data_IF_742565310818
#
_entry.id   IF_742565310818
#
_cell.length_a   1.000
_cell.length_b   1.000
_cell.length_c   1.000
_cell.angle_alpha   90.00
_cell.angle_beta   90.00
_cell.angle_gamma   90.00
#
_symmetry.space_group_name_H-M   'P 1'
#
loop_
_entity.id
_entity.type
_entity.pdbx_description
1 polymer ?
#
# COMPACT_ATOMS: atom_id res chain seq x y z
N UNK A 1 -45.03 -19.38 56.40
CA UNK A 1 -43.97 -18.71 57.03
C UNK A 1 -43.24 -19.80 55.57
N UNK A 2 -43.28 -20.88 55.30
CA UNK A 2 -42.97 -21.33 54.39
C UNK A 2 -43.19 -20.81 52.89
N UNK A 3 -44.29 -20.50 53.00
CA UNK A 3 -44.59 -19.86 51.40
C UNK A 3 -44.45 -18.48 50.98
N UNK A 4 -44.37 -17.59 52.59
CA UNK A 4 -43.58 -16.13 51.89
C UNK A 4 -42.17 -16.13 51.70
N UNK A 5 -41.24 -17.20 52.35
CA UNK A 5 -39.95 -17.06 52.17
C UNK A 5 -40.07 -17.67 50.45
N UNK A 6 -40.03 -18.30 50.29
CA UNK A 6 -40.39 -18.83 48.71
C UNK A 6 -40.93 -17.52 47.53
N UNK A 7 -42.02 -16.51 47.96
CA UNK A 7 -42.24 -15.78 47.46
C UNK A 7 -41.48 -14.75 47.50
N UNK A 8 -40.41 -14.20 48.37
CA UNK A 8 -39.11 -13.31 48.51
C UNK A 8 -38.12 -13.98 47.67
N UNK A 9 -38.04 -14.88 47.81
CA UNK A 9 -36.53 -15.62 46.98
C UNK A 9 -36.91 -15.07 45.38
N UNK A 10 -38.43 -15.74 44.75
CA UNK A 10 -38.72 -15.45 43.94
C UNK A 10 -38.56 -14.03 42.97
N UNK A 11 -38.74 -13.39 44.12
CA UNK A 11 -38.53 -11.94 43.40
C UNK A 11 -37.31 -11.38 43.82
N UNK A 12 -36.20 -11.82 44.72
CA UNK A 12 -34.90 -11.53 44.74
C UNK A 12 -34.23 -11.83 43.81
N UNK A 13 -34.25 -13.13 43.09
CA UNK A 13 -34.01 -13.59 41.78
C UNK A 13 -34.29 -13.19 40.51
N UNK A 14 -35.98 -12.75 40.53
CA UNK A 14 -36.33 -11.56 39.35
C UNK A 14 -35.66 -10.60 39.45
N UNK A 15 -34.91 -10.09 40.73
CA UNK A 15 -34.87 -8.66 40.39
C UNK A 15 -33.61 -8.71 40.09
N UNK A 16 -32.08 -9.53 40.82
CA UNK A 16 -30.88 -10.10 40.35
C UNK A 16 -31.09 -10.46 38.97
N UNK A 17 -31.95 -11.19 37.62
CA UNK A 17 -32.15 -10.74 36.72
C UNK A 17 -32.09 -10.06 35.56
N UNK A 18 -32.68 -9.31 36.35
CA UNK A 18 -33.07 -7.66 35.88
C UNK A 18 -32.11 -7.33 35.89
N UNK A 19 -31.40 -7.08 36.99
CA UNK A 19 -30.08 -6.05 37.39
C UNK A 19 -29.21 -6.65 36.32
N UNK A 20 -28.74 -7.75 36.54
CA UNK A 20 -27.74 -8.06 35.47
C UNK A 20 -28.11 -8.18 33.80
N UNK A 21 -29.13 -8.36 33.20
CA UNK A 21 -29.16 -7.92 32.11
C UNK A 21 -29.40 -6.96 31.71
N UNK A 22 -29.79 -5.57 32.84
CA UNK A 22 -29.76 -4.57 32.18
C UNK A 22 -27.66 -4.07 32.40
N UNK A 23 -27.34 -4.58 33.15
CA UNK A 23 -25.88 -4.24 33.54
C UNK A 23 -25.06 -4.82 32.39
N UNK A 24 -25.48 -5.86 31.39
CA UNK A 24 -24.62 -6.51 30.37
C UNK A 24 -25.21 -5.63 29.13
N UNK A 25 -26.59 -5.21 29.01
CA UNK A 25 -26.48 -4.32 27.83
C UNK A 25 -26.15 -2.63 28.14
N UNK A 26 -25.51 -2.43 29.23
CA UNK A 26 -25.00 -0.81 29.80
C UNK A 26 -23.43 -1.76 28.84
N UNK A 27 -22.93 -2.39 29.48
CA UNK A 27 -21.43 -3.09 29.27
C UNK A 27 -21.67 -3.10 27.37
N UNK A 28 -22.26 -3.46 26.96
CA UNK A 28 -22.46 -3.93 25.69
C UNK A 28 -22.45 -2.33 24.85
N UNK A 29 -23.79 -1.64 25.53
CA UNK A 29 -23.43 -0.06 24.66
C UNK A 29 -22.20 0.86 25.05
N UNK A 30 -21.64 0.95 26.04
CA UNK A 30 -20.36 1.65 26.22
C UNK A 30 -19.22 0.98 25.23
N UNK A 31 -19.11 -0.67 25.09
CA UNK A 31 -18.15 -1.16 24.12
C UNK A 31 -18.79 -0.80 22.62
N UNK A 32 -19.67 -0.71 22.02
CA UNK A 32 -19.98 -0.26 21.24
C UNK A 32 -20.50 0.78 20.78
N UNK A 33 -20.12 2.05 21.83
CA UNK A 33 -20.33 3.20 21.58
C UNK A 33 -18.33 3.78 21.86
N UNK A 34 -17.48 2.87 22.37
CA UNK A 34 -16.50 3.25 22.19
C UNK A 34 -16.07 3.03 21.17
N UNK A 35 -16.24 1.93 20.35
CA UNK A 35 -15.06 1.26 19.22
C UNK A 35 -16.00 2.29 18.04
N UNK A 36 -17.10 2.45 18.35
CA UNK A 36 -17.86 3.77 16.62
C UNK A 36 -16.66 4.94 17.13
N UNK A 37 -16.45 5.83 17.85
CA UNK A 37 -15.70 6.44 18.12
C UNK A 37 -14.07 6.52 17.67
N UNK A 38 -13.38 5.19 18.23
CA UNK A 38 -12.52 4.55 17.75
C UNK A 38 -12.32 4.59 16.19
N UNK A 39 -13.31 3.62 15.43
CA UNK A 39 -13.44 3.72 14.05
C UNK A 39 -13.40 4.65 13.01
N UNK A 40 -14.38 5.91 13.52
CA UNK A 40 -14.65 6.90 13.20
C UNK A 40 -13.45 7.69 13.07
N UNK A 41 -12.46 8.11 14.50
CA UNK A 41 -11.55 8.63 14.33
C UNK A 41 -9.84 8.12 13.64
N UNK A 42 -10.42 6.92 13.15
CA UNK A 42 -9.34 5.89 12.15
C UNK A 42 -9.66 6.28 10.77
N UNK A 43 -11.05 5.99 10.37
CA UNK A 43 -11.36 6.49 9.15
C UNK A 43 -10.83 7.89 8.70
N UNK A 44 -10.80 9.19 9.47
CA UNK A 44 -10.91 10.10 9.71
C UNK A 44 -8.81 10.54 9.05
N UNK A 45 -8.24 9.79 10.21
CA UNK A 45 -6.48 9.55 9.76
C UNK A 45 -6.42 8.84 8.54
N UNK A 46 -7.17 8.06 8.05
CA UNK A 46 -6.60 7.16 6.89
C UNK A 46 -7.07 7.99 6.07
N UNK A 47 -7.80 8.37 5.46
CA UNK A 47 -8.48 9.43 4.90
C UNK A 47 -7.57 10.72 4.28
N UNK A 48 -7.24 11.27 5.52
CA UNK A 48 -6.47 11.74 5.62
C UNK A 48 -4.59 11.36 4.91
N UNK A 49 -4.26 10.21 5.34
CA UNK A 49 -3.51 9.73 4.99
C UNK A 49 -3.11 9.51 3.22
N UNK A 50 -3.94 8.67 2.46
CA UNK A 50 -4.17 8.61 1.37
C UNK A 50 -4.52 9.82 0.59
N UNK A 51 -4.91 11.25 1.30
CA UNK A 51 -4.98 12.52 0.26
C UNK A 51 -4.18 12.47 -0.50
N UNK A 52 -3.16 12.31 -0.14
CA UNK A 52 -1.62 12.72 -1.04
C UNK A 52 -1.05 11.70 -1.67
N UNK A 53 -1.40 11.56 -2.98
CA UNK A 53 -1.34 10.39 -3.74
C UNK A 53 0.40 10.51 -4.16
N UNK A 54 0.79 10.32 -3.72
CA UNK A 54 2.88 10.33 -3.46
C UNK A 54 3.05 9.31 -3.59
N UNK A 55 4.35 8.65 -3.93
CA UNK A 55 5.12 7.55 -3.95
C UNK A 55 6.45 7.58 -3.38
N UNK A 56 7.36 6.85 -2.87
CA UNK A 56 8.58 6.89 -2.00
C UNK A 56 9.38 5.97 -3.68
N UNK A 57 10.97 6.70 -3.51
CA UNK A 57 11.60 6.87 -4.36
C UNK A 57 12.42 5.79 -4.08
N UNK A 58 12.86 5.12 -3.42
CA UNK A 58 13.13 3.80 -3.33
C UNK A 58 12.78 1.93 -2.74
N UNK A 59 13.14 1.25 -3.15
CA UNK A 59 12.60 0.07 -3.13
C UNK A 59 11.92 -0.38 -1.77
N UNK A 60 12.73 0.10 -0.45
CA UNK A 60 12.45 -0.69 0.53
C UNK A 60 11.19 0.19 1.42
N UNK A 61 11.55 1.76 0.93
CA UNK A 61 10.62 2.26 1.49
C UNK A 61 9.04 2.23 0.45
N UNK A 62 9.22 2.14 -0.52
CA UNK A 62 8.06 1.36 -1.37
C UNK A 62 7.19 0.00 -0.80
N UNK A 63 8.32 -0.90 -0.41
CA UNK A 63 7.47 -2.44 0.29
C UNK A 63 7.44 -1.82 1.13
N UNK A 64 8.00 -1.67 1.96
CA UNK A 64 6.93 -1.27 3.66
C UNK A 64 6.07 -0.13 3.66
N UNK A 65 5.91 0.87 2.74
CA UNK A 65 4.78 1.26 2.70
C UNK A 65 3.17 0.52 1.61
N UNK A 66 4.07 -0.54 1.22
CA UNK A 66 2.78 -1.31 0.73
C UNK A 66 2.33 -2.15 1.56
N UNK A 67 3.44 -3.07 2.20
CA UNK A 67 3.09 -4.19 3.84
C UNK A 67 2.55 -2.97 5.05
N UNK A 68 2.46 -1.73 5.08
CA UNK A 68 1.58 -1.09 6.00
C UNK A 68 0.25 -0.82 5.63
N UNK A 69 0.19 -0.06 4.52
CA UNK A 69 -1.11 -0.54 3.50
C UNK A 69 -2.25 -1.74 3.76
N UNK A 70 -1.39 -2.82 3.30
CA UNK A 70 -1.73 -4.38 3.78
C UNK A 70 -2.61 -4.18 5.07
N UNK A 71 -1.53 -4.44 6.35
CA UNK A 71 -2.07 -4.36 7.61
C UNK A 71 -3.14 -3.37 7.88
N UNK A 72 -3.03 -2.13 7.13
CA UNK A 72 -4.22 -1.03 7.81
C UNK A 72 -5.53 -1.88 6.97
N UNK A 73 -5.65 -1.93 5.61
CA UNK A 73 -6.16 -2.46 5.13
C UNK A 73 -7.35 -3.75 5.69
N UNK A 74 -6.54 -4.21 6.00
CA UNK A 74 -7.09 -5.45 6.89
C UNK A 74 -7.14 -5.45 8.29
N UNK A 75 -6.66 -4.79 8.62
CA UNK A 75 -7.00 -4.09 10.22
C UNK A 75 -8.39 -3.11 10.46
N UNK A 76 -8.83 -2.20 9.14
CA UNK A 76 -9.95 -1.69 9.16
C UNK A 76 -10.95 -2.82 8.72
N UNK A 77 -11.09 -3.73 8.02
CA UNK A 77 -12.10 -4.22 7.34
C UNK A 77 -12.28 -5.50 8.76
N UNK A 78 -11.17 -5.37 9.72
CA UNK A 78 -11.37 -6.11 10.78
C UNK A 78 -12.25 -5.48 11.75
N UNK A 79 -11.88 -4.41 11.80
CA UNK A 79 -12.57 -3.10 12.94
C UNK A 79 -13.57 -3.02 13.01
N UNK A 80 -14.27 -3.12 11.15
CA UNK A 80 -15.35 -2.94 10.79
C UNK A 80 -16.47 -3.59 10.80
N UNK A 81 -15.87 -5.16 10.81
CA UNK A 81 -17.01 -6.17 10.87
C UNK A 81 -17.23 -6.23 12.66
N UNK A 82 -16.26 -6.42 13.48
CA UNK A 82 -15.99 -6.09 15.03
C UNK A 82 -17.26 -5.01 15.41
N UNK A 83 -16.99 -3.67 14.77
CA UNK A 83 -18.44 -2.84 15.40
C UNK A 83 -19.34 -3.00 15.09
N UNK A 84 -19.82 -3.39 13.37
CA UNK A 84 -20.86 -3.81 13.13
C UNK A 84 -21.72 -5.03 13.66
N UNK A 85 -20.91 -5.94 14.14
CA UNK A 85 -21.05 -7.08 14.80
C UNK A 85 -21.74 -6.97 16.57
N UNK A 86 -21.10 -5.75 17.02
CA UNK A 86 -21.10 -5.43 18.56
C UNK A 86 -22.70 -4.37 18.15
N UNK A 87 -22.87 -3.71 17.19
CA UNK A 87 -23.89 -2.75 17.07
C UNK A 87 -25.33 -3.87 16.97
N UNK A 88 -24.93 -4.61 15.85
CA UNK A 88 -26.49 -5.35 15.75
C UNK A 88 -26.32 -6.52 16.49
N UNK A 89 -25.77 -7.25 17.58
CA UNK A 89 -25.70 -7.55 18.66
C UNK A 89 -26.55 -6.79 19.75
N UNK A 90 -26.48 -5.48 19.94
CA UNK A 90 -26.63 -4.42 20.89
C UNK A 90 -28.45 -4.42 20.74
N UNK A 91 -28.55 -4.16 18.91
CA UNK A 91 -29.82 -3.83 18.68
C UNK A 91 -30.57 -4.92 19.10
N UNK A 92 -29.95 -6.35 19.11
CA UNK A 92 -31.01 -7.63 18.90
C UNK A 92 -31.14 -7.88 20.72
N UNK A 93 -30.20 -6.99 21.82
CA UNK A 93 -30.55 -7.87 23.10
C UNK A 93 -31.47 -6.97 23.44
N UNK A 94 -31.09 -4.94 23.37
CA UNK A 94 -32.88 -3.77 23.05
C UNK A 94 -33.82 -4.32 23.24
N UNK A 95 -33.99 -5.35 22.03
CA UNK A 95 -35.40 -5.91 21.09
C UNK A 95 -35.39 -6.75 22.56
N UNK A 96 -34.80 -7.83 22.65
CA UNK A 96 -35.34 -9.20 23.75
C UNK A 96 -35.53 -8.61 24.86
N UNK A 97 -34.74 -7.98 25.21
CA UNK A 97 -34.80 -7.53 26.73
C UNK A 97 -36.43 -6.14 26.39
N UNK A 98 -36.46 -5.50 25.87
CA UNK A 98 -37.99 -4.70 25.58
C UNK A 98 -38.90 -5.35 25.93
N UNK A 99 -39.01 -6.82 25.10
CA UNK A 99 -39.96 -7.94 25.13
C UNK A 99 -40.52 -8.40 26.54
N UNK A 100 -39.35 -8.73 27.23
CA UNK A 100 -39.07 -9.57 28.33
C UNK A 100 -39.49 -8.80 29.25
N UNK A 101 -39.54 -7.61 29.27
CA UNK A 101 -39.38 -6.88 30.39
C UNK A 101 -40.36 -5.39 30.54
N UNK A 102 -41.08 -4.98 28.96
CA UNK A 102 -42.32 -4.07 28.75
C UNK A 102 -41.53 -2.97 28.77
N UNK A 103 -39.80 -2.84 28.60
CA UNK A 103 -39.35 -1.29 28.98
C UNK A 103 -38.94 -0.84 27.34
N UNK A 104 -39.52 0.25 27.26
CA UNK A 104 -39.56 0.79 25.16
C UNK A 104 -37.86 1.41 25.34
N UNK A 105 -37.16 0.36 24.37
CA UNK A 105 -36.19 0.88 23.41
C UNK A 105 -35.85 1.38 22.28
N UNK A 106 -37.00 2.00 21.52
CA UNK A 106 -37.33 2.19 20.24
C UNK A 106 -36.50 3.40 20.10
N UNK A 107 -36.01 4.52 20.98
CA UNK A 107 -35.16 5.59 20.55
C UNK A 107 -33.92 5.05 20.65
N UNK A 108 -33.56 4.00 21.30
CA UNK A 108 -32.16 3.36 21.69
C UNK A 108 -31.74 2.36 20.15
N UNK A 109 -32.63 2.05 19.99
CA UNK A 109 -32.52 1.06 19.22
C UNK A 109 -32.17 2.30 17.20
N UNK A 110 -33.30 2.62 17.28
CA UNK A 110 -33.06 3.92 16.35
C UNK A 110 -31.66 4.65 16.17
N UNK A 111 -31.17 5.15 17.31
CA UNK A 111 -29.85 5.72 17.45
C UNK A 111 -28.87 4.72 17.33
N UNK A 112 -28.86 3.52 17.30
CA UNK A 112 -27.51 2.87 17.38
C UNK A 112 -27.53 2.04 16.04
N UNK A 113 -29.00 2.14 15.29
CA UNK A 113 -29.41 1.88 13.68
C UNK A 113 -28.55 3.05 12.78
N UNK A 114 -28.48 4.01 13.82
CA UNK A 114 -27.83 5.31 13.15
C UNK A 114 -26.56 5.15 12.62
N UNK A 115 -25.85 4.88 13.73
CA UNK A 115 -24.22 4.79 14.17
C UNK A 115 -23.81 4.15 13.12
N UNK A 116 -24.51 2.62 12.73
CA UNK A 116 -24.08 1.68 12.13
C UNK A 116 -24.26 1.83 10.68
N UNK A 117 -25.35 2.80 10.19
CA UNK A 117 -25.44 3.37 9.01
C UNK A 117 -24.50 3.79 8.68
N UNK A 118 -23.96 5.27 10.26
CA UNK A 118 -22.70 6.30 9.54
C UNK A 118 -21.43 5.21 8.99
N UNK A 119 -21.22 4.03 10.00
CA UNK A 119 -20.02 3.15 9.50
C UNK A 119 -19.66 2.45 8.62
N UNK A 120 -20.94 1.86 8.47
CA UNK A 120 -21.36 1.20 6.84
C UNK A 120 -20.95 2.43 5.48
N UNK A 121 -21.88 3.91 5.86
CA UNK A 121 -21.06 5.16 4.80
C UNK A 121 -19.65 5.70 5.17
N UNK A 122 -18.95 5.86 6.02
CA UNK A 122 -17.73 5.92 5.99
C UNK A 122 -17.33 4.53 5.40
N UNK A 123 -17.02 3.52 5.78
CA UNK A 123 -15.99 2.42 5.13
C UNK A 123 -16.43 2.33 3.85
N UNK A 124 -17.42 2.35 3.24
CA UNK A 124 -18.02 2.63 1.90
C UNK A 124 -16.59 3.49 1.43
N UNK A 125 -17.20 4.82 1.75
CA UNK A 125 -15.97 5.90 0.83
C UNK A 125 -14.83 5.47 1.59
N UNK A 126 -13.94 5.02 2.91
CA UNK A 126 -12.69 4.34 2.69
C UNK A 126 -12.31 3.58 1.55
N UNK A 127 -12.91 2.74 1.56
CA UNK A 127 -13.13 1.33 0.36
C UNK A 127 -12.74 1.78 -1.45
N UNK A 128 -13.47 2.62 -1.56
CA UNK A 128 -13.29 3.53 -2.31
C UNK A 128 -11.56 3.83 -3.01
N UNK A 129 -10.88 4.15 -1.93
CA UNK A 129 -9.48 4.93 -2.01
C UNK A 129 -8.79 3.53 -1.75
N UNK A 130 -8.96 1.99 -1.47
CA UNK A 130 -8.19 1.13 -1.22
C UNK A 130 -7.88 0.94 -2.45
N UNK A 131 -8.37 0.83 -3.71
CA UNK A 131 -8.16 0.05 -5.04
C UNK A 131 -6.96 0.84 -5.78
N UNK A 132 -7.61 2.16 -5.71
CA UNK A 132 -6.14 3.46 -6.39
C UNK A 132 -5.04 3.60 -5.52
N UNK A 133 -5.46 3.52 -4.34
CA UNK A 133 -3.88 3.49 -3.37
C UNK A 133 -3.16 2.19 -3.42
N UNK A 134 -4.06 1.05 -3.78
CA UNK A 134 -2.81 -0.22 -4.12
C UNK A 134 -2.36 -0.33 -5.78
N UNK A 135 -2.79 0.21 -6.35
CA UNK A 135 -2.17 0.77 -8.16
C UNK A 135 -1.07 1.77 -7.78
N UNK A 136 -1.55 2.38 -6.68
CA UNK A 136 -0.54 3.71 -6.57
C UNK A 136 0.67 3.51 -5.75
N UNK A 137 0.69 2.08 -4.99
CA UNK A 137 2.11 1.76 -4.52
C UNK A 137 2.62 0.64 -5.32
N UNK A 138 1.79 0.03 -6.54
CA UNK A 138 2.51 -1.09 -7.48
C UNK A 138 3.43 -0.27 -8.44
N UNK A 139 2.28 0.78 -8.71
CA UNK A 139 3.52 1.60 -10.35
C UNK A 139 4.63 2.23 -9.06
N UNK A 140 4.54 3.16 -7.68
CA UNK A 140 5.99 3.44 -6.74
C UNK A 140 6.96 2.38 -6.91
N UNK A 141 7.00 1.13 -6.66
CA UNK A 141 7.51 0.09 -6.43
C UNK A 141 8.26 -0.53 -7.51
N UNK A 142 7.12 -0.20 -8.88
CA UNK A 142 7.56 -0.47 -10.16
C UNK A 142 8.99 0.74 -10.46
N UNK A 143 8.29 1.68 -10.17
CA UNK A 143 9.42 3.38 -10.38
C UNK A 143 10.40 2.98 -9.64
N UNK A 144 10.43 2.96 -8.47
CA UNK A 144 11.69 2.75 -7.58
C UNK A 144 12.54 1.48 -8.11
N UNK A 145 12.17 0.15 -8.67
CA UNK A 145 12.84 -0.74 -9.17
C UNK A 145 13.42 -0.45 -10.17
N UNK A 146 12.59 0.46 -11.40
CA UNK A 146 13.71 1.01 -12.45
C UNK A 146 14.48 1.76 -12.35
N UNK A 147 14.62 2.62 -11.43
CA UNK A 147 15.24 3.53 -10.90
C UNK A 147 16.22 2.70 -10.74
N UNK A 148 16.77 1.66 -9.38
CA UNK A 148 17.82 1.06 -9.16
C UNK A 148 18.60 0.53 -10.13
N UNK A 149 17.94 -0.34 -11.02
CA UNK A 149 18.46 -1.13 -11.67
C UNK A 149 18.90 -0.39 -13.33
N UNK A 150 18.31 0.95 -13.36
CA UNK A 150 19.02 1.85 -14.52
C UNK A 150 20.05 2.22 -13.59
N UNK A 151 20.48 2.71 -12.49
CA UNK A 151 21.79 2.82 -11.73
C UNK A 151 22.81 1.90 -11.85
N UNK A 152 22.38 0.81 -11.62
CA UNK A 152 23.07 -0.73 -11.52
C UNK A 152 23.81 -0.86 -13.21
N UNK A 153 22.59 -0.61 -14.09
CA UNK A 153 23.23 -0.88 -15.62
C UNK A 153 24.19 0.31 -15.82
N UNK A 154 23.76 1.37 -15.27
CA UNK A 154 24.83 3.00 -15.64
C UNK A 154 25.78 2.45 -15.12
N UNK A 155 26.08 1.81 -13.77
CA UNK A 155 27.41 1.67 -13.00
C UNK A 155 28.46 0.33 -14.04
N UNK A 156 27.49 -0.38 -14.56
CA UNK A 156 28.07 -1.73 -15.61
C UNK A 156 28.40 -1.05 -16.76
N UNK A 157 27.94 -0.21 -16.92
CA UNK A 157 28.37 0.28 -18.30
C UNK A 157 29.61 1.16 -18.21
N UNK A 158 29.66 2.26 -17.82
CA UNK A 158 31.00 2.67 -16.78
C UNK A 158 32.08 1.63 -16.66
N UNK A 159 32.23 1.42 -15.99
CA UNK A 159 32.93 -0.14 -15.49
C UNK A 159 33.41 -0.79 -17.13
N UNK A 160 32.54 -1.20 -17.70
CA UNK A 160 33.05 -2.01 -19.20
C UNK A 160 34.28 -0.78 -19.55
N UNK A 161 33.49 0.82 -19.86
CA UNK A 161 34.10 1.98 -20.60
C UNK A 161 35.24 1.92 -19.73
N UNK A 162 35.31 1.85 -18.72
CA UNK A 162 37.17 2.48 -17.68
C UNK A 162 37.74 1.25 -18.31
N UNK A 163 37.67 -0.17 -18.13
CA UNK A 163 38.01 -1.65 -18.56
C UNK A 163 38.41 -1.67 -19.63
N UNK A 164 37.65 -1.20 -20.74
CA UNK A 164 37.99 -1.18 -22.49
C UNK A 164 39.16 -0.01 -22.65
N UNK A 165 39.17 1.12 -21.71
CA UNK A 165 39.83 2.22 -22.50
C UNK A 165 41.35 1.72 -21.89
N UNK A 166 41.50 1.11 -20.27
CA UNK A 166 42.70 0.51 -19.95
C UNK A 166 43.34 -0.14 -20.63
N UNK A 167 42.53 -1.60 -21.07
CA UNK A 167 42.56 -2.07 -22.42
C UNK A 167 43.34 -1.49 -23.72
N UNK A 168 42.61 -0.52 -24.17
CA UNK A 168 43.27 0.03 -25.15
C UNK A 168 44.43 0.68 -24.98
N UNK A 169 44.83 1.17 -23.76
CA UNK A 169 46.15 2.30 -23.39
C UNK A 169 47.35 1.24 -22.84
N UNK A 170 46.64 -0.13 -22.47
CA UNK A 170 48.02 -1.18 -23.15
C UNK A 170 48.69 -1.95 -23.59
N UNK A 171 50.20 -1.69 -23.57
CA UNK A 171 51.12 -2.00 -24.80
C UNK A 171 51.00 -3.68 -25.05
N UNK A 172 50.52 -4.03 -24.92
CA UNK A 172 50.60 -5.09 -25.36
C UNK A 172 48.76 -5.64 -26.01
N UNK A 173 48.15 -4.72 -26.22
CA UNK A 173 46.94 -4.37 -26.71
C UNK A 173 47.17 -5.49 -28.39
N UNK A 174 47.57 -5.21 -28.99
CA UNK A 174 48.54 -5.36 -30.68
C UNK A 174 48.28 -6.91 -30.46
N UNK A 175 49.12 -7.45 -29.70
CA UNK A 175 49.36 -9.02 -29.38
C UNK A 175 47.93 -10.11 -28.85
N UNK A 176 47.22 -9.32 -28.55
CA UNK A 176 45.97 -9.49 -27.69
C UNK A 176 44.34 -9.45 -28.30
N UNK A 177 44.35 -8.71 -29.28
CA UNK A 177 43.38 -7.87 -29.85
C UNK A 177 42.30 -9.60 -31.02
N UNK A 178 42.68 -10.25 -31.13
CA UNK A 178 41.80 -11.85 -31.65
C UNK A 178 41.33 -12.03 -29.93
N UNK A 179 41.74 -12.42 -29.12
CA UNK A 179 41.06 -12.38 -28.09
C UNK A 179 39.95 -11.61 -27.10
N UNK A 180 40.63 -10.15 -27.22
CA UNK A 180 39.43 -9.30 -26.87
C UNK A 180 38.64 -8.97 -27.62
N UNK A 181 38.16 -9.11 -28.76
CA UNK A 181 36.69 -9.33 -29.37
C UNK A 181 35.81 -9.87 -29.25
N UNK A 182 36.00 -11.33 -28.69
CA UNK A 182 34.80 -12.17 -28.57
C UNK A 182 34.20 -11.35 -26.91
N UNK A 183 34.90 -11.00 -26.42
CA UNK A 183 34.64 -10.45 -25.11
C UNK A 183 34.23 -9.17 -24.81
N UNK A 184 34.39 -8.47 -26.32
CA UNK A 184 33.70 -7.34 -26.26
C UNK A 184 32.20 -7.42 -27.24
N UNK A 185 32.36 -8.13 -27.97
CA UNK A 185 30.87 -8.70 -28.50
C UNK A 185 30.18 -9.14 -27.48
N UNK A 186 30.35 -9.83 -26.37
CA UNK A 186 29.59 -10.26 -25.47
C UNK A 186 29.21 -9.13 -24.81
N UNK A 187 30.03 -8.24 -23.97
CA UNK A 187 29.47 -7.45 -23.27
C UNK A 187 28.56 -6.48 -24.23
N UNK A 188 29.24 -6.24 -25.52
CA UNK A 188 28.33 -5.00 -26.09
C UNK A 188 26.62 -5.77 -25.99
N UNK A 189 26.71 -7.03 -26.42
CA UNK A 189 25.10 -7.63 -26.84
C UNK A 189 24.74 -7.49 -24.94
N UNK A 190 25.30 -7.70 -24.19
CA UNK A 190 24.95 -7.50 -22.72
C UNK A 190 24.20 -6.05 -22.62
N UNK A 191 25.34 -5.22 -22.77
CA UNK A 191 24.41 -3.59 -22.32
C UNK A 191 23.31 -3.88 -23.37
N UNK A 192 23.40 -3.82 -24.68
CA UNK A 192 22.51 -3.48 -25.53
C UNK A 192 20.94 -4.09 -25.05
N UNK A 193 21.14 -5.60 -24.49
CA UNK A 193 19.73 -6.21 -24.06
C UNK A 193 19.40 -5.52 -22.60
N UNK A 194 20.25 -5.07 -21.88
CA UNK A 194 20.26 -4.49 -20.60
C UNK A 194 19.31 -3.42 -20.21
N UNK A 195 20.15 -2.33 -21.54
CA UNK A 195 19.24 -1.11 -22.05
C UNK A 195 17.82 -1.32 -22.38
N UNK A 196 17.75 -2.69 -23.42
CA UNK A 196 16.82 -2.42 -24.05
C UNK A 196 15.55 -2.99 -22.58
N UNK A 197 15.84 -3.78 -21.35
CA UNK A 197 15.08 -4.14 -20.56
C UNK A 197 14.78 -2.84 -19.55
N UNK A 198 15.93 -1.93 -19.54
CA UNK A 198 14.99 -0.64 -18.81
C UNK A 198 14.37 0.19 -19.26
N UNK A 199 14.64 0.46 -20.88
CA UNK A 199 13.41 0.63 -21.63
C UNK A 199 12.41 -0.08 -21.18
N UNK A 200 12.21 -0.79 -21.44
CA UNK A 200 11.05 -1.88 -21.61
C UNK A 200 10.19 -1.24 -20.68
N UNK A 201 10.50 -1.64 -19.09
CA UNK A 201 10.53 -1.61 -17.70
C UNK A 201 9.68 0.32 -17.60
N UNK A 202 10.65 0.93 -17.82
CA UNK A 202 10.14 2.21 -18.26
C UNK A 202 8.86 2.47 -18.65
N UNK A 203 8.84 1.96 -20.03
CA UNK A 203 7.74 2.32 -20.96
C UNK A 203 6.27 1.43 -19.86
N UNK A 204 6.57 0.37 -19.42
CA UNK A 204 5.51 -0.59 -18.24
C UNK A 204 4.93 0.76 -17.59
N UNK A 205 6.11 0.91 -16.77
CA UNK A 205 5.63 2.39 -15.71
C UNK A 205 4.72 3.29 -15.93
N UNK A 206 5.10 4.12 -17.37
CA UNK A 206 4.48 5.37 -17.94
C UNK A 206 3.32 5.30 -18.28
N UNK A 207 3.09 3.36 -18.69
CA UNK A 207 1.76 3.07 -19.49
C UNK A 207 0.83 3.24 -18.12
N UNK A 208 1.49 1.75 -17.32
CA UNK A 208 0.88 2.15 -16.03
C UNK A 208 0.43 3.44 -15.31
N UNK A 209 0.90 4.46 -15.51
CA UNK A 209 0.72 6.03 -14.75
C UNK A 209 -0.11 6.43 -15.89
N UNK A 210 -0.24 6.50 -16.86
CA UNK A 210 -1.10 6.98 -18.04
C UNK A 210 -2.55 6.32 -18.02
N UNK A 211 -2.40 4.99 -18.00
CA UNK A 211 -3.58 4.31 -17.98
C UNK A 211 -4.81 4.88 -16.69
N UNK A 212 -4.05 4.76 -15.42
CA UNK A 212 -4.74 4.98 -13.97
C UNK A 212 -5.09 6.53 -14.01
N UNK A 213 -4.50 7.39 -14.79
CA UNK A 213 -4.85 8.94 -14.72
C UNK A 213 -3.77 9.38 -13.49
N UNK A 214 -2.91 8.83 -13.47
CA UNK A 214 -1.75 9.55 -12.55
C UNK A 214 -0.84 10.16 -13.16
N UNK A 215 -0.90 11.06 -14.15
CA UNK A 215 -0.36 11.90 -15.20
C UNK A 215 1.23 12.69 -14.01
N UNK A 216 0.58 13.49 -12.79
CA UNK A 216 0.65 14.50 -12.13
C UNK A 216 1.51 13.46 -10.75
N UNK A 217 1.64 12.25 -11.21
CA UNK A 217 1.93 11.82 -10.17
C UNK A 217 3.61 12.25 -9.68
N UNK A 218 3.81 12.40 -8.06
CA UNK A 218 5.22 12.76 -7.32
C UNK A 218 5.64 12.12 -6.77
N UNK A 219 6.85 12.29 -6.18
CA UNK A 219 7.44 11.15 -5.08
C UNK A 219 7.24 11.80 -4.02
N UNK A 220 7.41 11.87 -3.00
CA UNK A 220 7.61 12.36 -1.23
C UNK A 220 8.24 13.44 -1.57
N UNK A 221 9.53 13.72 -2.51
CA UNK A 221 10.15 14.61 -2.63
C UNK A 221 9.59 15.78 -3.17
N UNK A 222 8.28 15.58 -3.78
CA UNK A 222 7.70 16.37 -4.98
C UNK A 222 8.31 16.58 -5.78
N UNK A 223 9.02 15.59 -6.47
CA UNK A 223 9.55 15.51 -7.96
C UNK A 223 8.53 14.54 -8.92
N UNK A 224 8.53 15.04 -10.55
CA UNK A 224 7.51 14.08 -11.01
C UNK A 224 8.07 13.03 -11.24
N UNK A 225 7.22 12.26 -11.40
CA UNK A 225 7.67 10.85 -11.70
C UNK A 225 8.12 10.50 -12.81
N UNK A 226 6.99 11.19 -13.90
CA UNK A 226 7.47 11.15 -15.47
C UNK A 226 8.27 11.23 -15.97
N UNK A 227 8.52 12.77 -15.10
CA UNK A 227 10.16 13.63 -15.52
C UNK A 227 11.75 13.27 -15.00
N UNK A 228 11.12 12.09 -13.91
CA UNK A 228 12.31 11.27 -13.26
C UNK A 228 12.66 10.37 -14.50
N UNK A 229 11.48 9.72 -15.15
CA UNK A 229 11.93 8.62 -15.91
C UNK A 229 12.31 8.97 -17.18
N UNK A 230 12.03 10.02 -17.66
CA UNK A 230 12.23 10.35 -18.63
C UNK A 230 14.41 10.80 -18.67
N UNK A 231 14.51 11.53 -17.79
CA UNK A 231 15.94 12.25 -17.35
C UNK A 231 16.77 10.74 -17.35
N UNK A 232 16.19 9.95 -16.29
CA UNK A 232 16.95 8.64 -16.28
C UNK A 232 17.26 7.88 -17.38
N UNK A 233 16.53 8.08 -18.45
CA UNK A 233 16.16 7.22 -19.89
C UNK A 233 17.21 7.74 -20.68
N UNK A 234 17.17 9.09 -20.74
CA UNK A 234 18.05 9.56 -21.49
C UNK A 234 19.49 10.25 -20.96
N UNK A 235 19.69 10.10 -19.63
CA UNK A 235 21.39 9.49 -18.54
C UNK A 235 21.47 8.08 -19.31
N UNK A 236 20.72 7.67 -19.48
CA UNK A 236 21.19 5.89 -20.20
C UNK A 236 21.36 5.61 -21.86
N UNK A 237 20.51 6.60 -22.35
CA UNK A 237 20.90 6.31 -23.79
C UNK A 237 22.29 7.00 -24.07
N UNK A 238 22.63 8.40 -23.48
CA UNK A 238 24.17 8.85 -23.40
C UNK A 238 25.07 8.13 -23.10
N UNK A 239 24.79 7.19 -21.93
CA UNK A 239 26.07 6.22 -21.53
C UNK A 239 26.01 5.25 -22.36
N UNK A 240 24.72 4.32 -22.93
CA UNK A 240 25.18 3.76 -24.25
C UNK A 240 25.95 3.74 -25.19
N UNK A 241 25.43 5.01 -25.52
CA UNK A 241 25.84 6.02 -26.91
C UNK A 241 27.51 6.61 -26.96
N UNK A 242 27.80 6.53 -25.67
CA UNK A 242 29.22 6.72 -25.28
C UNK A 242 30.00 5.28 -25.38
N UNK A 243 29.77 4.52 -25.17
CA UNK A 243 30.05 2.94 -24.89
C UNK A 243 30.38 2.53 -26.11
N UNK A 244 29.23 2.75 -26.81
CA UNK A 244 28.48 2.03 -28.15
C UNK A 244 29.68 3.00 -29.31
N UNK A 245 30.28 3.91 -28.92
CA UNK A 245 31.50 4.20 -29.70
C UNK A 245 32.62 3.66 -29.82
N UNK A 246 33.04 3.14 -28.56
CA UNK A 246 34.27 2.48 -27.81
C UNK A 246 34.08 1.29 -29.07
N UNK A 247 33.10 0.85 -29.89
CA UNK A 247 32.82 -0.47 -30.26
C UNK A 247 33.58 -0.27 -31.91
N UNK A 248 33.47 1.30 -31.97
CA UNK A 248 33.83 1.46 -33.27
C UNK A 248 35.71 1.29 -33.51
N UNK A 249 36.02 0.91 -32.92
CA UNK A 249 37.81 0.89 -32.50
C UNK A 249 38.32 -0.42 -33.32
N UNK A 250 37.45 -1.07 -34.11
CA UNK A 250 37.79 -2.49 -34.75
C UNK A 250 37.93 -2.02 -35.34
N UNK A 251 37.48 -0.68 -36.28
CA UNK A 251 38.23 -0.13 -37.95
C UNK A 251 39.68 0.66 -37.63
N UNK A 252 40.30 0.46 -36.70
CA UNK A 252 41.56 0.95 -36.69
C UNK A 252 42.27 -0.69 -36.63
N UNK A 253 41.75 -1.89 -36.54
CA UNK A 253 43.07 -2.78 -36.68
C UNK A 253 42.93 -3.06 -38.45
#
# INVERSE_FOLDING_TARGET
MRTMIGDLDQRVQQFTDRVEARFNLLNQSVLFHTHYHEIMAWYDEMEKKYAERVVDSDVESCERSKEQWLYESDGTAQAYATTIGEGTQLVHELEIHSQRTGIDYTSNIACINRLIRNIENRNSKLSAIWNPQRILLQIGLRFAIFVRDNCEVLSQIRSWEEDMRGMLESSTFAGNAEKVLPFHQDNTAQVKMAVKNIRKCAQEVLQSIHGNGFSDLRTRQGKCVTDLIKENLKILETAEHQVMQVEDWSTWI
#
